data_IF_733945153404
#
_entry.id   IF_733945153404
#
_cell.length_a   1.000
_cell.length_b   1.000
_cell.length_c   1.000
_cell.angle_alpha   90.00
_cell.angle_beta   90.00
_cell.angle_gamma   90.00
#
_symmetry.space_group_name_H-M   'P 1'
#
loop_
_entity.id
_entity.type
_entity.pdbx_description
1 polymer ?
#
# COMPACT_ATOMS: atom_id res chain seq x y z
N UNK A 1 49.25 -16.55 13.42
CA UNK A 1 48.18 -16.43 12.16
C UNK A 1 48.76 -15.50 11.04
N UNK A 2 48.69 -16.40 9.72
CA UNK A 2 49.00 -16.02 8.55
C UNK A 2 47.93 -14.97 7.78
N UNK A 3 48.53 -13.85 7.19
CA UNK A 3 48.27 -12.95 6.20
C UNK A 3 47.10 -13.15 5.58
N UNK A 4 47.41 -14.64 5.03
CA UNK A 4 45.93 -15.45 4.34
C UNK A 4 45.09 -15.70 5.25
N UNK A 5 45.30 -15.93 6.08
CA UNK A 5 44.07 -16.31 6.64
C UNK A 5 43.17 -15.40 6.79
N UNK A 6 43.55 -13.81 7.98
CA UNK A 6 43.03 -12.86 7.65
C UNK A 6 42.67 -11.84 6.66
N UNK A 7 43.22 -12.25 5.14
CA UNK A 7 42.76 -12.00 4.12
C UNK A 7 41.49 -13.14 3.59
N UNK A 8 41.19 -14.23 4.02
CA UNK A 8 40.70 -14.91 3.46
C UNK A 8 39.13 -14.93 4.35
N UNK A 9 39.78 -14.15 5.70
CA UNK A 9 37.93 -14.09 6.80
C UNK A 9 37.41 -12.82 6.63
N UNK A 10 38.49 -11.34 5.57
CA UNK A 10 37.84 -10.75 5.40
C UNK A 10 37.12 -10.58 4.13
N UNK A 11 37.64 -11.64 3.04
CA UNK A 11 36.79 -12.08 2.01
C UNK A 11 35.71 -12.55 1.99
N UNK A 12 35.61 -13.64 3.12
CA UNK A 12 34.01 -13.99 3.54
C UNK A 12 33.48 -13.05 4.46
N UNK A 13 33.63 -12.01 5.03
CA UNK A 13 33.27 -11.16 5.94
C UNK A 13 32.16 -10.37 4.67
N UNK A 14 33.66 -9.59 4.01
CA UNK A 14 32.93 -8.76 2.40
C UNK A 14 31.86 -9.58 1.72
N UNK A 15 32.02 -10.95 1.17
CA UNK A 15 30.80 -11.85 0.19
C UNK A 15 28.99 -11.51 1.38
N UNK A 16 29.53 -11.80 2.59
CA UNK A 16 28.55 -11.83 4.00
C UNK A 16 27.69 -10.30 3.62
N UNK A 17 28.45 -9.34 3.70
CA UNK A 17 27.99 -8.14 3.72
C UNK A 17 27.23 -7.69 2.38
N UNK A 18 27.97 -7.78 1.46
CA UNK A 18 27.67 -7.86 0.41
C UNK A 18 26.01 -8.77 -0.15
N UNK A 19 25.93 -9.50 0.25
CA UNK A 19 24.78 -10.88 0.44
C UNK A 19 23.48 -10.06 0.96
N UNK A 20 23.66 -9.49 1.88
CA UNK A 20 23.11 -8.95 2.98
C UNK A 20 22.53 -7.59 2.33
N UNK A 21 23.26 -6.79 1.84
CA UNK A 21 23.15 -5.38 1.04
C UNK A 21 22.00 -6.33 0.01
N UNK A 22 22.18 -7.02 -0.95
CA UNK A 22 21.46 -7.51 -1.97
C UNK A 22 20.15 -8.18 -1.65
N UNK A 23 19.88 -8.60 -0.27
CA UNK A 23 19.24 -9.06 0.44
C UNK A 23 18.30 -8.02 1.32
N UNK A 24 18.77 -7.23 1.20
CA UNK A 24 17.84 -5.38 1.98
C UNK A 24 17.87 -4.88 0.32
N UNK A 25 18.68 -5.04 -0.28
CA UNK A 25 17.91 -3.99 -1.64
C UNK A 25 16.44 -5.00 -2.26
N UNK A 26 16.66 -6.03 -2.12
CA UNK A 26 15.66 -6.93 -2.79
C UNK A 26 14.10 -6.64 -1.79
N UNK A 27 14.47 -6.64 -0.95
CA UNK A 27 12.97 -6.39 0.32
C UNK A 27 12.57 -4.99 -0.17
N UNK A 28 13.36 -3.60 0.27
CA UNK A 28 12.94 -2.55 -0.39
C UNK A 28 12.79 -2.21 -1.51
N UNK A 29 13.26 -2.92 -2.65
CA UNK A 29 12.06 -2.67 -4.18
C UNK A 29 10.92 -3.38 -4.40
N UNK A 30 10.71 -4.49 -3.67
CA UNK A 30 9.28 -5.11 -3.56
C UNK A 30 8.04 -4.20 -2.71
N UNK A 31 8.64 -3.74 -1.28
CA UNK A 31 7.91 -1.99 -0.91
C UNK A 31 7.61 -1.10 -1.65
N UNK A 32 8.60 -0.39 -2.07
CA UNK A 32 8.38 0.68 -3.22
C UNK A 32 7.32 -0.06 -4.16
N UNK A 33 7.38 -1.25 -5.00
CA UNK A 33 6.35 -1.30 -5.64
C UNK A 33 4.70 -1.69 -5.31
N UNK A 34 4.78 -2.34 -4.15
CA UNK A 34 3.65 -2.58 -3.12
C UNK A 34 3.29 -1.13 -2.95
N UNK A 35 3.69 -0.10 -2.52
CA UNK A 35 3.30 0.79 -1.90
C UNK A 35 2.88 1.84 -3.33
N UNK A 36 4.19 1.34 -4.63
CA UNK A 36 3.64 2.35 -5.65
C UNK A 36 2.14 2.02 -6.44
N UNK A 37 2.07 0.56 -6.54
CA UNK A 37 0.82 0.62 -6.74
C UNK A 37 -0.33 0.46 -5.90
N UNK A 38 -0.15 1.26 -4.49
CA UNK A 38 -1.14 1.27 -3.61
C UNK A 38 -1.68 2.92 -3.95
N UNK A 39 -0.89 3.50 -3.99
CA UNK A 39 -0.81 5.00 -4.66
C UNK A 39 -1.39 5.13 -5.96
N UNK A 40 -1.25 4.44 -6.84
CA UNK A 40 -1.91 4.13 -8.37
C UNK A 40 -3.47 4.43 -8.28
N UNK A 41 -3.53 2.77 -7.24
CA UNK A 41 -5.07 2.92 -6.86
C UNK A 41 -6.07 3.68 -5.98
N UNK A 42 -4.93 4.79 -5.44
CA UNK A 42 -5.66 5.70 -4.69
C UNK A 42 -6.16 6.96 -5.92
N UNK A 43 -4.76 7.15 -6.54
CA UNK A 43 -5.18 8.10 -8.03
C UNK A 43 -6.08 7.50 -8.67
N UNK A 44 -6.64 5.84 -9.20
CA UNK A 44 -7.90 5.86 -9.60
C UNK A 44 -9.46 6.39 -9.16
N UNK A 45 -9.17 5.84 -7.80
CA UNK A 45 -10.28 6.17 -6.97
C UNK A 45 -10.49 7.12 -6.72
N UNK A 46 -9.41 8.52 -6.76
CA UNK A 46 -10.00 9.97 -6.50
C UNK A 46 -10.38 10.07 -8.01
N UNK A 47 -10.20 10.04 -8.79
CA UNK A 47 -10.71 10.06 -10.50
C UNK A 47 -11.95 9.49 -10.30
N UNK A 48 -12.33 8.67 -9.98
CA UNK A 48 -13.70 8.04 -9.73
C UNK A 48 -14.53 9.27 -9.29
N UNK A 49 -14.47 9.25 -8.35
CA UNK A 49 -14.76 9.80 -6.95
C UNK A 49 -14.73 11.61 -7.67
N UNK A 50 -14.35 12.64 -8.52
CA UNK A 50 -14.15 13.32 -9.33
C UNK A 50 -15.15 13.35 -10.20
N UNK A 51 -15.39 12.02 -11.15
CA UNK A 51 -16.24 12.00 -12.14
C UNK A 51 -17.60 11.96 -11.46
N UNK A 52 -17.75 10.69 -10.45
CA UNK A 52 -19.26 11.02 -9.87
C UNK A 52 -19.54 12.16 -9.65
N UNK A 53 -18.79 13.04 -8.63
CA UNK A 53 -19.28 14.45 -8.06
C UNK A 53 -19.58 15.64 -9.49
N UNK A 54 -19.16 15.28 -10.88
CA UNK A 54 -19.04 15.78 -11.82
C UNK A 54 -20.66 15.59 -12.79
N UNK A 55 -20.71 14.15 -12.63
CA UNK A 55 -21.81 13.31 -12.69
C UNK A 55 -23.13 13.90 -12.64
N UNK A 56 -23.25 13.94 -11.28
CA UNK A 56 -23.60 14.28 -10.24
C UNK A 56 -24.25 15.73 -10.22
N UNK A 57 -23.47 16.76 -10.20
CA UNK A 57 -23.41 18.09 -10.27
C UNK A 57 -24.13 18.65 -11.94
N UNK A 58 -23.80 17.73 -12.84
CA UNK A 58 -24.70 17.64 -13.96
C UNK A 58 -25.74 17.46 -14.19
N UNK A 59 -26.12 15.97 -13.44
CA UNK A 59 -27.58 15.71 -14.02
C UNK A 59 -28.48 16.64 -12.73
N UNK A 60 -27.65 17.12 -11.79
CA UNK A 60 -28.72 18.45 -10.83
C UNK A 60 -29.04 19.56 -11.87
N UNK A 61 -27.87 20.01 -12.80
CA UNK A 61 -28.32 21.23 -13.56
C UNK A 61 -29.21 20.54 -14.58
N UNK A 62 -28.81 19.52 -14.96
CA UNK A 62 -30.12 19.43 -15.98
C UNK A 62 -31.40 19.08 -15.72
N UNK A 63 -31.71 18.65 -14.40
CA UNK A 63 -32.92 18.02 -13.98
C UNK A 63 -33.51 19.68 -12.99
N UNK A 64 -33.10 20.48 -13.20
CA UNK A 64 -33.36 21.90 -12.40
C UNK A 64 -33.90 22.60 -13.66
N UNK A 65 -33.01 22.17 -14.99
CA UNK A 65 -33.56 23.00 -15.87
C UNK A 65 -34.62 22.64 -16.79
N UNK A 66 -35.09 21.50 -16.42
CA UNK A 66 -36.43 20.36 -16.94
C UNK A 66 -36.96 20.29 -15.51
N UNK A 67 -37.27 21.44 -14.81
CA UNK A 67 -38.47 21.37 -13.38
C UNK A 67 -38.73 19.44 -13.21
N UNK A 68 -37.47 18.83 -12.90
CA UNK A 68 -37.41 17.32 -12.77
C UNK A 68 -37.10 17.22 -11.60
N UNK A 69 -37.37 16.24 -10.89
CA UNK A 69 -37.13 15.21 -9.66
C UNK A 69 -35.68 14.87 -9.98
N UNK A 70 -34.56 14.56 -8.72
CA UNK A 70 -33.18 13.72 -9.04
C UNK A 70 -33.69 12.95 -7.80
N UNK A 71 -33.45 11.77 -8.28
CA UNK A 71 -32.91 10.90 -7.64
C UNK A 71 -31.49 10.43 -7.54
N UNK A 72 -30.99 11.16 -6.26
CA UNK A 72 -29.34 10.79 -5.55
C UNK A 72 -29.09 9.37 -5.28
N UNK A 73 -30.06 8.64 -4.84
CA UNK A 73 -29.35 6.98 -4.19
C UNK A 73 -27.96 6.60 -4.50
N UNK A 74 -28.43 6.42 -5.77
CA UNK A 74 -27.57 5.57 -6.83
C UNK A 74 -25.84 6.47 -6.23
N UNK A 75 -26.51 7.66 -6.70
CA UNK A 75 -24.97 8.99 -6.59
C UNK A 75 -24.63 8.56 -5.02
N UNK A 76 -25.28 8.69 -3.89
CA UNK A 76 -24.77 8.77 -2.64
C UNK A 76 -24.20 7.27 -2.52
N UNK A 77 -24.59 5.84 -2.86
CA UNK A 77 -24.56 5.14 -2.82
C UNK A 77 -23.03 4.82 -3.17
N UNK A 78 -22.87 4.90 -3.97
CA UNK A 78 -21.25 5.42 -5.54
C UNK A 78 -20.04 5.79 -4.60
N UNK A 79 -21.19 6.94 -4.12
CA UNK A 79 -19.88 7.80 -3.66
C UNK A 79 -19.35 7.62 -2.02
N UNK A 80 -20.12 6.94 -1.36
CA UNK A 80 -19.68 6.54 -0.10
C UNK A 80 -18.98 5.27 -0.66
N UNK A 81 -19.20 4.38 -1.08
CA UNK A 81 -18.44 3.43 -1.32
C UNK A 81 -16.85 3.59 -2.04
N UNK A 82 -16.86 4.53 -2.80
CA UNK A 82 -15.63 5.14 -3.74
C UNK A 82 -14.69 5.26 -2.36
N UNK A 83 -15.50 6.28 -1.23
CA UNK A 83 -14.95 7.29 -0.28
C UNK A 83 -14.55 5.97 0.85
N UNK A 84 -14.89 5.38 1.00
CA UNK A 84 -14.58 4.09 1.99
C UNK A 84 -13.53 3.37 1.21
N UNK A 85 -13.39 3.22 0.24
CA UNK A 85 -12.17 2.40 -0.24
C UNK A 85 -11.34 3.03 -0.24
N UNK A 86 -11.21 4.70 -0.94
CA UNK A 86 -10.07 6.09 -0.47
C UNK A 86 -9.46 5.54 0.82
N UNK A 87 -10.38 5.63 1.58
CA UNK A 87 -9.56 6.08 3.16
C UNK A 87 -9.16 4.77 3.45
N UNK A 88 -9.71 3.20 3.22
CA UNK A 88 -8.85 2.28 3.47
C UNK A 88 -8.04 2.35 2.76
N UNK A 89 -7.39 2.83 1.49
CA UNK A 89 -6.01 2.86 0.88
C UNK A 89 -5.10 3.57 1.61
N UNK A 90 -5.56 4.53 1.83
CA UNK A 90 -5.13 5.62 2.61
C UNK A 90 -4.56 4.99 4.22
N UNK A 91 -5.24 3.93 4.83
CA UNK A 91 -4.81 3.52 5.75
C UNK A 91 -3.59 2.79 5.68
N UNK A 92 -3.82 1.96 4.47
CA UNK A 92 -2.71 0.67 4.16
C UNK A 92 -1.26 1.87 4.02
N UNK A 93 -1.42 2.70 3.67
CA UNK A 93 -0.32 3.08 3.04
C UNK A 93 -0.21 4.02 4.86
N UNK A 94 -0.73 4.26 5.28
CA UNK A 94 -0.05 5.17 6.95
C UNK A 94 0.47 4.03 7.96
N UNK A 95 -0.12 2.27 7.96
CA UNK A 95 0.49 0.97 8.49
C UNK A 95 1.61 1.09 7.85
N UNK A 96 2.23 1.10 6.39
CA UNK A 96 3.39 0.44 6.07
C UNK A 96 4.34 1.19 6.42
N UNK A 97 4.11 2.82 6.43
CA UNK A 97 4.95 3.51 6.87
C UNK A 97 5.79 3.52 8.76
N UNK A 98 4.72 2.84 9.29
CA UNK A 98 4.73 2.80 10.77
C UNK A 98 5.76 1.36 10.27
N UNK A 99 5.53 0.57 10.05
CA UNK A 99 6.52 -0.64 10.02
C UNK A 99 7.80 -0.62 9.39
N UNK A 100 7.82 0.34 8.62
CA UNK A 100 9.06 0.87 7.81
C UNK A 100 9.89 1.62 9.13
N UNK A 101 9.48 1.67 10.25
CA UNK A 101 10.43 2.31 11.38
C UNK A 101 10.90 1.51 12.27
N UNK A 102 10.42 0.10 11.69
CA UNK A 102 11.03 -0.58 12.95
C UNK A 102 12.28 -1.67 12.07
N UNK A 103 12.51 -0.88 10.92
CA UNK A 103 13.74 -1.24 10.49
C UNK A 103 15.03 -0.76 10.53
N UNK A 104 14.88 0.65 11.04
CA UNK A 104 16.56 0.92 11.65
C UNK A 104 17.27 0.36 12.93
N UNK A 105 16.25 -0.41 13.67
CA UNK A 105 16.45 -1.60 14.53
C UNK A 105 17.29 -2.87 13.87
N UNK A 106 17.12 -2.99 12.16
CA UNK A 106 17.40 -4.11 11.86
C UNK A 106 19.11 -3.80 11.31
N UNK A 107 19.74 -2.54 11.24
CA UNK A 107 20.89 -2.41 11.62
C UNK A 107 21.47 -2.43 12.84
N UNK A 108 20.70 -2.97 14.07
CA UNK A 108 21.21 -3.03 15.44
C UNK A 108 21.65 -4.43 15.62
N UNK A 109 21.58 -5.42 14.83
CA UNK A 109 21.37 -6.71 14.63
C UNK A 109 20.84 -7.99 15.80
N UNK A 110 19.36 -6.94 16.09
CA UNK A 110 18.65 -8.32 17.15
C UNK A 110 17.47 -8.23 15.25
N UNK A 111 17.71 -8.87 14.64
CA UNK A 111 16.47 -9.89 13.76
C UNK A 111 15.60 -11.05 14.59
N UNK A 112 14.88 -10.71 15.07
CA UNK A 112 13.35 -11.26 15.25
C UNK A 112 12.59 -11.95 13.97
N UNK A 113 12.39 -12.73 13.34
CA UNK A 113 12.08 -13.28 12.03
C UNK A 113 10.76 -12.40 12.56
N UNK A 114 9.98 -12.12 11.24
CA UNK A 114 8.21 -11.55 11.23
C UNK A 114 7.62 -13.16 11.29
N UNK A 115 7.51 -13.40 12.08
CA UNK A 115 6.59 -14.34 11.89
C UNK A 115 5.37 -14.74 11.02
N UNK A 116 4.41 -15.36 10.24
CA UNK A 116 3.79 -15.67 9.25
C UNK A 116 2.20 -14.97 10.49
N UNK A 117 2.31 -15.09 11.81
CA UNK A 117 1.35 -14.51 12.72
C UNK A 117 0.97 -13.47 12.51
N UNK A 118 2.25 -12.29 11.78
CA UNK A 118 2.11 -10.77 11.84
C UNK A 118 0.90 -10.57 10.46
N UNK A 119 0.69 -11.55 9.76
CA UNK A 119 0.34 -10.81 8.10
C UNK A 119 -0.94 -12.05 8.46
N UNK A 120 -1.35 -12.52 9.54
CA UNK A 120 -2.86 -13.64 9.54
C UNK A 120 -3.97 -12.00 10.18
N UNK A 121 -3.77 -10.92 9.88
CA UNK A 121 -4.78 -10.24 10.41
C UNK A 121 -5.49 -9.13 9.29
N UNK A 122 -5.14 -9.13 8.12
CA UNK A 122 -5.62 -9.11 7.16
C UNK A 122 -6.36 -9.54 6.61
N UNK A 123 -7.84 -9.33 6.58
CA UNK A 123 -9.49 -9.83 6.11
C UNK A 123 -9.22 -9.41 4.51
N UNK A 124 -9.24 -9.65 3.92
CA UNK A 124 -9.09 -9.55 2.47
C UNK A 124 -10.71 -10.09 2.30
N UNK A 125 -11.32 -9.07 2.20
CA UNK A 125 -13.07 -9.62 1.55
C UNK A 125 -13.13 -9.50 -0.18
N UNK A 126 -12.64 -10.67 -0.52
CA UNK A 126 -13.18 -10.89 -2.19
C UNK A 126 -14.52 -10.43 -2.41
N UNK A 127 -14.90 -9.61 -3.27
CA UNK A 127 -15.96 -9.31 -3.33
C UNK A 127 -17.13 -10.54 -4.25
N UNK A 128 -16.03 -11.49 -4.71
CA UNK A 128 -16.94 -12.65 -4.84
C UNK A 128 -17.57 -13.31 -3.96
N UNK A 129 -17.09 -13.33 -2.53
CA UNK A 129 -17.23 -13.45 -1.26
C UNK A 129 -18.49 -13.24 -0.60
N UNK A 130 -18.85 -12.35 -0.99
CA UNK A 130 -19.91 -11.47 -0.79
C UNK A 130 -21.81 -11.79 -1.27
N UNK A 131 -21.27 -12.67 -2.01
CA UNK A 131 -22.59 -13.46 -2.70
C UNK A 131 -22.98 -14.41 -2.82
#
# INVERSE_FOLDING_TARGET
MSLLDDLKINFENLNRQLTEAKRVIKLKSLDIKETASIRLEILKQSRALDNLYKDLGKRAYDAKKEDADILYGDYIEKIDEATARLHALELSLKIENVDSQRFDDAYSGNISEPTKEDRENYIYIDEKDLK
#
